data_IF_446558489060
#
_entry.id   IF_446558489060
#
_cell.length_a   1.000
_cell.length_b   1.000
_cell.length_c   1.000
_cell.angle_alpha   90.00
_cell.angle_beta   90.00
_cell.angle_gamma   90.00
#
_symmetry.space_group_name_H-M   'P 1'
#
loop_
_entity.id
_entity.type
_entity.pdbx_description
1 polymer ?
#
# COMPACT_ATOMS: atom_id res chain seq x y z
N UNK A 1 -2.06 21.55 -37.76
CA UNK A 1 -2.90 21.33 -36.95
C UNK A 1 -2.48 21.40 -35.42
N UNK A 2 -3.14 21.93 -34.25
CA UNK A 2 -2.98 22.09 -33.33
C UNK A 2 -3.41 20.17 -32.49
N UNK A 3 -2.22 19.85 -32.05
CA UNK A 3 -2.38 18.79 -30.82
C UNK A 3 -3.53 19.31 -30.11
N UNK A 4 -4.57 19.19 -30.07
CA UNK A 4 -5.40 19.57 -28.41
C UNK A 4 -4.31 18.26 -27.62
N UNK A 5 -3.70 19.31 -26.42
CA UNK A 5 -3.24 18.51 -25.25
C UNK A 5 -4.99 17.92 -24.44
N UNK A 6 -5.74 16.87 -24.76
CA UNK A 6 -6.48 16.47 -24.23
C UNK A 6 -6.04 16.42 -22.55
N UNK A 7 -6.49 17.14 -21.83
CA UNK A 7 -6.06 17.20 -20.26
C UNK A 7 -5.86 15.71 -19.68
N UNK A 8 -5.09 15.70 -18.98
CA UNK A 8 -5.10 14.22 -18.35
C UNK A 8 -5.87 14.29 -17.20
N UNK A 9 -6.84 13.50 -17.68
CA UNK A 9 -8.21 13.44 -16.93
C UNK A 9 -8.14 12.07 -15.72
N UNK A 10 -7.03 12.17 -15.18
CA UNK A 10 -7.00 11.23 -14.10
C UNK A 10 -7.22 11.28 -12.99
N UNK A 11 -7.90 10.74 -12.13
CA UNK A 11 -8.66 10.96 -10.98
C UNK A 11 -7.63 10.60 -10.16
N UNK A 12 -7.84 11.33 -8.33
CA UNK A 12 -6.87 10.32 -7.73
C UNK A 12 -7.33 9.17 -7.25
N UNK A 13 -8.27 8.33 -7.77
CA UNK A 13 -8.47 7.21 -7.64
C UNK A 13 -7.60 6.55 -8.43
N UNK A 14 -7.70 6.90 -9.89
CA UNK A 14 -6.64 6.26 -10.76
C UNK A 14 -5.35 6.46 -10.59
N UNK A 15 -4.94 7.41 -9.97
CA UNK A 15 -3.75 7.40 -9.73
C UNK A 15 -3.07 6.98 -7.55
N UNK A 16 -4.16 6.01 -7.44
CA UNK A 16 -4.10 4.87 -6.46
C UNK A 16 -3.84 3.92 -7.18
N UNK A 17 -4.40 3.46 -8.00
CA UNK A 17 -4.41 2.23 -8.67
C UNK A 17 -2.84 2.06 -9.63
N UNK A 18 -3.03 3.11 -10.21
CA UNK A 18 -1.01 2.99 -10.73
C UNK A 18 0.43 2.52 -9.63
N UNK A 19 -0.31 3.78 -8.64
CA UNK A 19 0.69 3.80 -7.21
C UNK A 19 0.66 2.27 -6.79
N UNK A 20 -0.40 1.37 -6.96
CA UNK A 20 -0.61 -0.13 -6.44
C UNK A 20 -0.04 -1.17 -7.38
N UNK A 21 -0.68 -0.97 -8.60
CA UNK A 21 0.21 -1.87 -9.77
C UNK A 21 1.83 -1.36 -9.90
N UNK A 22 2.44 -0.09 -9.60
CA UNK A 22 3.82 -0.03 -9.58
C UNK A 22 4.70 -0.43 -7.97
N UNK A 23 4.02 -0.91 -7.47
CA UNK A 23 4.25 -1.35 -6.09
C UNK A 23 4.34 -2.85 -6.32
N UNK A 24 3.04 -3.65 -6.92
CA UNK A 24 3.57 -5.23 -7.81
C UNK A 24 4.45 -5.31 -8.62
N UNK A 25 4.17 -4.77 -9.57
CA UNK A 25 5.50 -4.40 -10.90
C UNK A 25 6.98 -4.47 -9.80
N UNK A 26 7.24 -3.60 -8.73
CA UNK A 26 8.46 -3.75 -8.33
C UNK A 26 8.74 -5.14 -7.56
N UNK A 27 7.70 -5.70 -6.75
CA UNK A 27 8.08 -6.82 -5.76
C UNK A 27 7.79 -8.21 -6.98
N UNK A 28 7.22 -7.91 -7.85
CA UNK A 28 7.25 -9.12 -8.67
C UNK A 28 8.96 -8.90 -9.64
N UNK A 29 9.27 -8.08 -9.91
CA UNK A 29 10.47 -7.92 -10.17
C UNK A 29 11.36 -8.55 -9.23
N UNK A 30 11.52 -8.86 -7.64
CA UNK A 30 12.18 -9.08 -6.69
C UNK A 30 12.16 -11.17 -7.00
N UNK A 31 10.94 -11.46 -7.40
CA UNK A 31 10.89 -12.63 -7.32
C UNK A 31 11.47 -13.55 -8.60
N UNK A 32 12.10 -12.70 -9.62
CA UNK A 32 12.61 -13.40 -10.85
C UNK A 32 14.19 -13.91 -10.59
N UNK A 33 13.92 -15.67 -11.39
CA UNK A 33 14.99 -16.49 -11.40
C UNK A 33 16.30 -15.56 -11.90
N UNK A 34 16.34 -14.27 -12.58
CA UNK A 34 17.64 -14.28 -13.23
C UNK A 34 18.64 -13.01 -12.01
N UNK A 35 18.24 -13.60 -9.98
CA UNK A 35 18.99 -12.89 -9.06
C UNK A 35 20.54 -13.52 -8.78
N UNK A 36 21.46 -13.61 -9.90
CA UNK A 36 22.64 -14.12 -9.64
C UNK A 36 22.88 -13.67 -8.52
N UNK A 37 22.99 -12.99 -8.00
CA UNK A 37 23.19 -12.08 -6.87
C UNK A 37 21.62 -12.40 -5.45
N UNK A 38 21.51 -13.38 -4.82
CA UNK A 38 20.82 -12.79 -3.47
C UNK A 38 20.75 -11.47 -3.34
N UNK A 39 20.49 -10.51 -3.53
CA UNK A 39 19.92 -9.92 -2.82
C UNK A 39 19.04 -10.15 -1.60
N UNK A 40 19.17 -10.13 -0.82
CA UNK A 40 18.39 -10.47 0.74
C UNK A 40 17.02 -9.68 0.90
N UNK A 41 16.27 -9.65 -0.38
CA UNK A 41 14.48 -8.97 0.22
C UNK A 41 13.94 -10.21 0.29
N UNK A 42 13.89 -9.76 1.25
CA UNK A 42 12.62 -10.49 1.71
C UNK A 42 11.17 -9.97 2.20
N UNK A 43 10.46 -10.48 3.16
CA UNK A 43 9.31 -9.40 3.00
C UNK A 43 9.07 -8.16 4.02
N UNK A 44 10.26 -7.50 4.32
CA UNK A 44 10.02 -6.42 4.79
C UNK A 44 10.38 -5.35 4.05
N UNK A 45 11.42 -6.18 3.13
CA UNK A 45 11.67 -4.45 1.68
C UNK A 45 10.07 -4.52 1.18
N UNK A 46 9.53 -5.56 1.14
CA UNK A 46 8.27 -5.85 0.47
C UNK A 46 7.14 -4.99 1.18
N UNK A 47 6.84 -4.62 2.38
CA UNK A 47 6.83 -4.00 3.63
C UNK A 47 6.86 -2.69 3.49
N UNK A 48 8.42 -2.53 2.92
CA UNK A 48 8.47 -1.17 2.84
C UNK A 48 8.53 -0.38 1.56
N UNK A 49 8.79 -0.66 0.48
CA UNK A 49 8.43 -0.54 -0.70
C UNK A 49 7.11 -0.20 -0.77
N UNK A 50 6.07 -1.43 -0.14
CA UNK A 50 4.11 -0.55 -0.32
C UNK A 50 4.28 0.07 0.40
N UNK A 51 4.87 0.62 1.94
CA UNK A 51 4.49 1.37 2.65
C UNK A 51 5.13 3.17 2.15
N UNK A 52 6.07 2.88 2.21
CA UNK A 52 7.09 3.91 0.97
C UNK A 52 6.41 4.56 -0.06
N UNK A 53 5.84 3.89 -1.12
CA UNK A 53 4.91 4.05 -1.95
C UNK A 53 3.44 4.77 -1.73
N UNK A 54 2.94 3.89 -0.76
CA UNK A 54 1.51 4.24 0.01
C UNK A 54 1.67 5.67 0.51
N UNK A 55 2.34 5.91 1.56
CA UNK A 55 3.09 7.75 2.12
C UNK A 55 3.50 8.47 1.01
N UNK A 56 3.79 7.73 -0.28
CA UNK A 56 4.08 9.42 -0.91
C UNK A 56 3.07 9.69 -1.93
N UNK A 57 1.94 8.59 -2.30
CA UNK A 57 0.90 8.77 -2.69
C UNK A 57 -0.07 9.92 -1.71
N UNK A 58 0.05 9.52 -0.64
CA UNK A 58 -1.07 10.23 0.34
C UNK A 58 -0.59 11.80 0.76
N UNK A 59 0.81 11.75 0.60
CA UNK A 59 1.76 13.33 0.51
C UNK A 59 1.23 14.01 -1.02
N UNK A 60 1.08 13.29 -1.69
CA UNK A 60 0.69 13.98 -3.48
C UNK A 60 -0.57 13.75 -3.64
N UNK A 61 -1.65 13.34 -3.17
CA UNK A 61 -3.15 13.21 -3.24
C UNK A 61 -3.51 14.39 -2.14
N UNK A 62 -3.00 14.36 -0.72
CA UNK A 62 -4.09 15.17 -0.15
C UNK A 62 -4.48 14.15 0.51
N UNK A 63 -4.45 12.67 0.45
CA UNK A 63 -4.99 11.80 1.54
C UNK A 63 -4.25 12.36 3.09
N UNK A 64 -5.04 12.28 3.95
CA UNK A 64 -4.35 12.35 5.11
C UNK A 64 -4.32 11.00 6.08
N UNK A 65 -2.81 10.53 6.10
CA UNK A 65 -2.25 9.09 6.41
C UNK A 65 -2.76 9.16 8.49
N UNK A 66 -2.93 10.33 8.92
CA UNK A 66 -3.36 10.30 10.08
C UNK A 66 -4.39 10.10 10.39
N UNK A 67 -5.34 10.29 10.08
CA UNK A 67 -7.05 9.89 9.82
C UNK A 67 -7.41 8.60 9.30
N UNK A 68 -6.40 8.18 8.49
CA UNK A 68 -6.39 6.27 7.84
C UNK A 68 -5.77 5.87 8.93
N UNK A 69 -4.35 6.34 9.84
CA UNK A 69 -3.93 5.58 11.58
C UNK A 69 -5.03 5.18 12.60
N UNK A 70 -5.76 6.66 12.60
CA UNK A 70 -6.74 7.02 13.51
C UNK A 70 -8.01 5.86 13.12
N UNK A 71 -8.69 5.81 12.40
CA UNK A 71 -9.51 4.92 11.43
C UNK A 71 -9.21 3.38 11.65
N UNK A 72 -8.07 3.31 11.39
CA UNK A 72 -7.58 1.37 11.53
C UNK A 72 -7.43 1.26 13.38
N UNK A 73 -7.08 2.78 13.87
CA UNK A 73 -6.88 1.94 15.68
C UNK A 73 -8.61 1.88 15.97
N UNK A 74 -9.65 3.09 15.82
CA UNK A 74 -10.99 2.70 16.03
C UNK A 74 -11.56 1.32 15.58
N UNK A 75 -11.33 0.77 14.61
CA UNK A 75 -11.43 -0.65 13.99
C UNK A 75 -11.30 -1.72 15.07
N UNK A 76 -9.57 -1.37 15.20
CA UNK A 76 -9.27 -2.08 16.24
C UNK A 76 -9.60 -2.30 17.46
N UNK A 77 -10.21 -1.25 17.87
CA UNK A 77 -10.69 -1.01 19.61
C UNK A 77 -12.09 -1.64 20.13
N UNK A 78 -12.80 -1.19 18.44
CA UNK A 78 -14.16 -1.86 18.41
C UNK A 78 -14.96 -3.11 18.79
N UNK A 79 -15.71 -3.24 19.86
CA UNK A 79 -15.86 -4.67 20.93
C UNK A 79 -16.52 -5.36 19.83
N UNK A 80 -17.56 -5.03 18.53
CA UNK A 80 -17.63 -5.49 17.53
C UNK A 80 -16.74 -6.54 16.65
N UNK A 81 -16.20 -7.69 17.03
CA UNK A 81 -15.48 -8.64 16.41
C UNK A 81 -15.41 -8.95 15.23
N UNK A 82 -16.66 -8.88 14.38
CA UNK A 82 -17.06 -8.88 13.13
C UNK A 82 -16.53 -7.72 12.03
N UNK A 83 -16.23 -6.83 12.69
CA UNK A 83 -15.53 -5.74 11.58
C UNK A 83 -13.67 -6.49 11.91
N UNK A 84 -13.72 -6.82 12.71
CA UNK A 84 -11.65 -6.68 12.67
C UNK A 84 -11.53 -7.67 12.13
N UNK A 85 -12.72 -8.41 11.68
CA UNK A 85 -11.98 -9.88 10.47
C UNK A 85 -12.10 -9.43 9.15
N UNK A 86 -12.64 -8.08 9.31
CA UNK A 86 -12.92 -7.69 7.50
C UNK A 86 -11.80 -7.08 6.59
N UNK A 87 -10.44 -7.62 7.34
CA UNK A 87 -9.08 -7.09 6.63
C UNK A 87 -8.15 -8.48 7.15
N UNK A 88 -8.69 -9.76 7.53
CA UNK A 88 -7.60 -10.80 8.28
C UNK A 88 -7.15 -11.61 6.60
N UNK A 89 -5.61 -11.34 7.46
CA UNK A 89 -4.47 -11.97 6.52
C UNK A 89 -5.33 -13.58 6.68
N UNK A 90 -5.17 -14.14 5.01
CA UNK A 90 -5.51 -15.45 4.88
C UNK A 90 -4.42 -16.53 5.71
N UNK A 91 -5.06 -17.74 6.10
CA UNK A 91 -4.08 -18.69 6.04
C UNK A 91 -2.60 -18.98 5.73
N UNK A 92 -3.64 -19.38 4.43
CA UNK A 92 -2.36 -20.01 3.71
C UNK A 92 -1.30 -19.19 3.33
N UNK A 93 -0.39 -18.20 3.99
CA UNK A 93 0.98 -17.82 3.56
C UNK A 93 1.61 -19.12 3.82
N UNK A 94 2.78 -19.68 2.78
CA UNK A 94 3.62 -21.02 3.12
C UNK A 94 5.05 -20.06 3.76
N UNK A 95 5.12 -21.02 4.42
CA UNK A 95 6.06 -20.82 5.64
C UNK A 95 7.18 -20.50 5.27
N UNK A 96 8.12 -20.60 3.64
CA UNK A 96 9.12 -20.61 3.37
C UNK A 96 9.75 -19.58 2.29
N UNK A 97 8.75 -18.95 1.60
CA UNK A 97 9.21 -17.02 0.89
C UNK A 97 8.01 -16.66 1.22
N UNK A 98 8.70 -15.54 2.01
CA UNK A 98 8.23 -14.21 2.16
C UNK A 98 7.90 -13.29 1.41
N UNK A 99 8.24 -13.18 0.18
CA UNK A 99 7.91 -12.74 -0.91
C UNK A 99 6.61 -13.00 -1.65
N UNK A 100 6.61 -14.20 -1.74
CA UNK A 100 5.56 -14.79 -2.46
C UNK A 100 4.33 -14.71 -1.41
N UNK A 101 4.31 -14.13 -0.23
CA UNK A 101 3.35 -14.42 0.73
C UNK A 101 3.18 -12.65 0.60
N UNK A 102 3.93 -12.09 0.23
CA UNK A 102 3.78 -10.56 -0.07
C UNK A 102 2.56 -10.36 -0.96
N UNK A 103 3.59 -11.19 -2.31
CA UNK A 103 2.53 -11.04 -3.28
C UNK A 103 0.98 -11.45 -3.52
N UNK A 104 0.34 -12.86 -2.40
CA UNK A 104 -0.32 -13.00 -2.07
C UNK A 104 -1.33 -12.15 -1.10
N UNK A 105 -0.17 -11.23 -0.29
CA UNK A 105 -1.47 -10.13 0.38
C UNK A 105 -1.79 -8.77 -0.61
N UNK A 106 -0.85 -8.80 -2.04
CA UNK A 106 -1.39 -7.83 -2.74
C UNK A 106 -2.64 -8.54 -3.56
N UNK A 107 -2.82 -9.24 -3.81
CA UNK A 107 -3.79 -10.45 -4.70
C UNK A 107 -5.19 -10.22 -3.49
N UNK A 108 -4.86 -9.92 -2.12
CA UNK A 108 -5.85 -10.28 -0.90
C UNK A 108 -6.48 -8.64 -1.22
N UNK A 109 -5.33 -7.67 -1.06
CA UNK A 109 -5.71 -6.26 -1.15
C UNK A 109 -6.51 -5.84 -2.67
N UNK A 110 -6.23 -6.41 -3.73
CA UNK A 110 -6.56 -6.14 -5.14
C UNK A 110 -8.56 -6.40 -4.92
N UNK A 111 -8.15 -7.73 -4.37
CA UNK A 111 -9.97 -8.67 -4.45
C UNK A 111 -10.77 -7.93 -3.59
N UNK A 112 -10.15 -7.19 -2.13
CA UNK A 112 -10.74 -6.23 -1.53
C UNK A 112 -11.19 -4.93 -2.43
N UNK A 113 -10.52 -4.19 -3.02
CA UNK A 113 -10.95 -3.44 -3.31
C UNK A 113 -11.83 -3.71 -4.41
N UNK A 114 -11.87 -4.55 -5.00
CA UNK A 114 -13.03 -4.96 -6.09
C UNK A 114 -13.66 -5.07 -5.31
N UNK A 115 -14.07 -5.78 -4.34
CA UNK A 115 -15.17 -6.59 -4.09
C UNK A 115 -16.25 -5.14 -3.13
N UNK A 116 -15.29 -4.33 -2.53
CA UNK A 116 -15.38 -3.16 -1.78
C UNK A 116 -16.36 -1.94 -3.50
N UNK A 117 -15.70 -1.97 -4.45
CA UNK A 117 -16.16 -1.38 -5.77
C UNK A 117 -17.39 -2.01 -5.91
N UNK A 118 -17.66 -3.28 -6.11
CA UNK A 118 -18.88 -4.08 -6.51
C UNK A 118 -20.13 -3.58 -5.17
N UNK A 119 -19.20 -3.55 -4.04
CA UNK A 119 -20.64 -2.75 -3.02
C UNK A 119 -20.92 -1.47 -2.80
N UNK A 120 -20.34 -0.92 -3.54
CA UNK A 120 -20.43 0.72 -3.61
C UNK A 120 -21.49 1.06 -5.08
N UNK A 121 -21.63 0.35 -6.16
CA UNK A 121 -22.54 0.31 -6.75
C UNK A 121 -23.74 -0.20 -6.08
N UNK A 122 -24.11 -0.79 -5.15
CA UNK A 122 -25.37 -0.60 -4.42
C UNK A 122 -25.80 -0.46 -3.40
N UNK A 123 -24.67 0.89 -2.86
CA UNK A 123 -24.88 1.64 -1.38
C UNK A 123 -25.07 2.82 -1.54
N UNK A 124 -24.54 3.79 -0.81
CA UNK A 124 -24.49 5.09 -0.60
C UNK A 124 -23.11 5.71 -0.31
N UNK A 125 -22.30 4.27 -0.07
CA UNK A 125 -21.07 4.11 0.03
C UNK A 125 -20.00 5.04 -1.21
N UNK A 126 -19.09 5.71 -1.37
CA UNK A 126 -18.51 5.71 -2.30
C UNK A 126 -16.88 5.15 -2.28
N UNK A 127 -16.96 4.70 -3.98
CA UNK A 127 -15.83 3.98 -3.67
C UNK A 127 -14.61 5.16 -4.16
N UNK A 128 -13.61 5.53 -3.69
CA UNK A 128 -12.85 7.00 -3.98
C UNK A 128 -11.54 6.47 -3.45
N UNK A 129 -10.44 7.21 -3.38
CA UNK A 129 -9.13 6.92 -3.03
C UNK A 129 -8.97 7.04 -1.57
N UNK A 130 -9.77 7.87 -0.82
CA UNK A 130 -9.40 7.76 0.98
C UNK A 130 -10.01 6.05 1.01
N UNK A 131 -10.99 5.45 0.35
CA UNK A 131 -11.44 4.25 0.90
C UNK A 131 -10.11 3.05 0.00
N UNK A 132 -9.58 3.51 -0.72
CA UNK A 132 -8.65 2.45 -1.33
C UNK A 132 -6.91 2.87 -0.71
N UNK A 133 -7.00 3.51 0.01
CA UNK A 133 -5.83 3.74 0.61
C UNK A 133 -6.05 3.03 2.34
N UNK A 134 -6.96 3.65 3.07
CA UNK A 134 -7.42 2.67 3.83
C UNK A 134 -7.76 0.98 3.75
N UNK A 135 -7.62 0.50 2.76
CA UNK A 135 -8.08 -0.70 2.67
C UNK A 135 -6.34 -1.69 2.12
N UNK A 136 -5.89 -0.86 1.56
CA UNK A 136 -4.46 -1.15 1.42
C UNK A 136 -3.78 -0.96 2.62
N UNK A 137 -3.84 0.52 3.60
CA UNK A 137 -3.12 0.39 4.63
C UNK A 137 -3.47 -1.09 5.85
N UNK A 138 -5.01 -1.06 6.10
CA UNK A 138 -5.61 -2.13 6.53
C UNK A 138 -4.78 -3.41 6.71
N UNK A 139 -4.75 -3.68 5.52
CA UNK A 139 -4.04 -4.87 5.14
C UNK A 139 -2.25 -5.22 5.55
N UNK A 140 -1.77 -4.25 5.01
CA UNK A 140 -0.52 -4.21 5.24
C UNK A 140 -0.17 -4.03 6.75
N UNK A 141 -0.73 -3.22 7.43
CA UNK A 141 -0.89 -3.22 8.94
C UNK A 141 -0.81 -4.54 9.53
N UNK A 142 -2.39 -5.25 9.04
CA UNK A 142 -2.49 -6.23 10.12
C UNK A 142 -1.21 -7.53 9.29
N UNK A 143 -0.40 -7.28 8.22
CA UNK A 143 0.61 -8.69 7.80
C UNK A 143 1.89 -8.07 8.70
N UNK A 144 2.08 -6.52 9.09
CA UNK A 144 3.17 -6.28 9.98
C UNK A 144 2.95 -7.00 11.37
N UNK A 145 1.52 -6.91 11.72
CA UNK A 145 1.43 -7.56 13.03
C UNK A 145 1.47 -9.13 13.11
N UNK A 146 1.32 -9.92 11.96
CA UNK A 146 1.35 -11.31 11.69
C UNK A 146 2.55 -11.48 11.91
N UNK A 147 3.64 -10.84 10.73
CA UNK A 147 5.33 -11.10 10.63
C UNK A 147 5.49 -10.79 11.58
N UNK A 148 4.90 -10.34 12.88
CA UNK A 148 5.99 -9.85 13.42
C UNK A 148 6.77 -8.26 13.85
N UNK A 149 6.50 -8.10 12.63
CA UNK A 149 7.58 -6.68 12.18
C UNK A 149 6.68 -5.31 12.77
N UNK A 150 7.96 -4.39 13.52
CA UNK A 150 8.23 -3.13 14.21
C UNK A 150 7.59 -2.19 13.29
N UNK A 151 6.26 -1.85 12.91
CA UNK A 151 5.63 -0.60 12.27
C UNK A 151 6.55 0.31 12.68
N UNK A 152 6.30 0.52 13.81
CA UNK A 152 6.96 1.87 14.09
C UNK A 152 8.49 2.15 14.00
N UNK A 153 9.23 1.29 14.06
CA UNK A 153 10.62 1.24 13.15
C UNK A 153 10.27 1.22 11.73
N UNK A 154 9.65 0.80 11.00
CA UNK A 154 9.56 0.32 9.85
C UNK A 154 8.97 2.14 9.51
N UNK A 155 8.08 2.95 9.76
CA UNK A 155 7.97 4.12 9.45
C UNK A 155 9.10 4.50 9.73
N UNK A 156 9.88 5.07 10.62
CA UNK A 156 11.01 5.75 10.93
C UNK A 156 11.97 6.18 9.78
N UNK A 157 12.09 4.35 9.35
CA UNK A 157 13.28 4.58 8.16
C UNK A 157 12.67 4.69 6.56
N UNK A 158 11.41 4.74 6.56
CA UNK A 158 10.52 5.34 5.33
C UNK A 158 10.64 7.27 5.27
N UNK A 159 10.51 6.92 6.84
CA UNK A 159 10.50 8.75 6.64
C UNK A 159 12.09 9.32 7.18
N UNK A 160 12.86 8.46 7.11
CA UNK A 160 14.75 9.10 7.24
C UNK A 160 14.82 9.11 5.74
N UNK A 161 14.57 8.02 4.85
CA UNK A 161 15.02 7.45 3.24
C UNK A 161 13.98 9.27 2.68
N UNK A 162 12.68 9.49 2.99
CA UNK A 162 12.14 10.44 2.15
C UNK A 162 12.52 11.80 2.49
N UNK A 163 13.18 11.95 3.48
CA UNK A 163 13.51 13.05 4.02
C UNK A 163 14.99 13.50 3.11
N UNK A 164 15.90 12.50 3.26
CA UNK A 164 17.28 12.27 2.62
C UNK A 164 16.77 12.73 1.05
N UNK A 165 15.89 11.95 -0.01
CA UNK A 165 15.16 12.00 -1.07
C UNK A 165 15.51 13.41 -1.43
N UNK A 166 14.13 14.48 -0.55
CA UNK A 166 13.77 15.53 -0.66
C UNK A 166 15.11 16.61 -0.49
N UNK A 167 15.75 16.34 0.59
CA UNK A 167 17.17 16.91 0.42
C UNK A 167 18.11 17.29 -0.95
N UNK A 168 18.19 15.99 -1.27
CA UNK A 168 18.89 15.75 -2.39
C UNK A 168 18.08 16.39 -3.67
N UNK A 169 16.96 16.29 -3.84
CA UNK A 169 15.98 17.01 -4.71
C UNK A 169 16.56 18.76 -4.73
N UNK A 170 16.73 18.77 -3.39
CA UNK A 170 16.60 20.37 -3.32
C UNK A 170 18.27 21.07 -3.53
N UNK A 171 19.48 20.30 -3.71
CA UNK A 171 20.67 20.45 -3.44
C UNK A 171 21.06 20.26 -5.43
N UNK A 172 19.86 19.40 -5.83
CA UNK A 172 20.29 19.42 -7.51
C UNK A 172 19.27 20.32 -8.45
N UNK A 173 18.97 21.50 -7.25
CA UNK A 173 17.95 22.85 -8.06
C UNK A 173 18.73 23.98 -7.75
N UNK A 174 20.40 24.13 -7.28
CA UNK A 174 21.01 25.19 -7.00
C UNK A 174 22.08 25.35 -7.68
#
# INVERSE_FOLDING_TARGET
>A
MMEQNEPDNKTRLDSFFDMFDAVEEDISQLVSDDNEVAAEIGGYECLYIAFSNLRLYCENSGVNLEQIKDQYQALKESPANEESESFAIQEDLVKTNEVINFCKLLEQIENSLSAFEQRCKNSEEVFDEWNGVFIMYSYLRNYCAKEEVDYKSLQQEISQLHAEMKKDENSQET
#
